data_IF_105925659924
#
_entry.id   IF_105925659924
#
_cell.length_a   1.000
_cell.length_b   1.000
_cell.length_c   1.000
_cell.angle_alpha   90.00
_cell.angle_beta   90.00
_cell.angle_gamma   90.00
#
_symmetry.space_group_name_H-M   'P 1'
#
loop_
_entity.id
_entity.type
_entity.pdbx_description
1 polymer ?
#
# COMPACT_ATOMS: atom_id res chain seq x y z
N UNK A 1 2.73 -5.28 8.66
CA UNK A 1 2.82 -5.01 7.30
C UNK A 1 4.07 -4.31 6.55
N UNK A 2 4.06 -3.26 7.01
CA UNK A 2 5.07 -1.91 6.03
C UNK A 2 6.54 -2.32 6.67
N UNK A 3 6.71 -3.84 7.28
CA UNK A 3 8.23 -4.15 7.58
C UNK A 3 8.56 -5.39 7.55
N UNK A 4 7.55 -6.27 7.61
CA UNK A 4 7.78 -7.39 8.04
C UNK A 4 8.93 -8.36 6.65
N UNK A 5 8.68 -7.58 5.57
CA UNK A 5 9.25 -8.10 4.20
C UNK A 5 10.51 -8.06 4.56
N UNK A 6 10.89 -6.28 5.45
CA UNK A 6 12.25 -5.75 4.98
C UNK A 6 12.82 -6.63 6.29
N UNK A 7 12.18 -7.82 7.32
CA UNK A 7 12.67 -8.67 8.25
C UNK A 7 12.92 -10.20 7.90
N UNK A 8 12.42 -10.23 7.16
CA UNK A 8 11.92 -11.08 6.20
C UNK A 8 13.46 -11.54 5.35
N UNK A 9 13.42 -10.49 4.60
CA UNK A 9 14.75 -10.27 3.79
C UNK A 9 15.81 -10.36 4.57
N UNK A 10 16.18 -9.83 5.62
CA UNK A 10 16.94 -9.57 6.58
C UNK A 10 17.61 -10.89 7.22
N UNK A 11 16.67 -11.98 7.12
CA UNK A 11 17.29 -13.10 7.33
C UNK A 11 17.15 -14.19 6.17
N UNK A 12 16.94 -13.85 5.26
CA UNK A 12 16.95 -14.67 4.23
C UNK A 12 17.92 -14.19 3.45
N UNK A 13 18.62 -12.96 2.95
CA UNK A 13 19.61 -12.36 1.90
C UNK A 13 20.71 -11.91 2.60
N UNK A 14 21.97 -12.22 1.98
CA UNK A 14 23.26 -11.63 2.38
C UNK A 14 22.82 -9.93 3.05
N UNK A 15 23.54 -9.79 4.09
CA UNK A 15 23.16 -8.26 4.70
C UNK A 15 23.87 -7.25 3.55
N UNK A 16 24.52 -7.11 2.64
CA UNK A 16 24.70 -6.08 1.41
C UNK A 16 23.20 -5.94 0.45
N UNK A 17 22.56 -7.29 0.50
CA UNK A 17 21.08 -7.32 -0.27
C UNK A 17 20.17 -6.49 0.33
N UNK A 18 20.10 -7.04 1.95
CA UNK A 18 18.97 -6.55 2.69
C UNK A 18 19.17 -5.45 2.74
N UNK A 19 20.39 -4.53 2.42
CA UNK A 19 20.79 -3.33 2.80
C UNK A 19 20.00 -2.49 1.34
N UNK A 20 20.21 -3.00 0.02
CA UNK A 20 20.49 -2.54 -1.01
C UNK A 20 17.82 -2.66 -1.10
N UNK A 21 17.90 -3.62 -0.43
CA UNK A 21 16.41 -3.62 -0.58
C UNK A 21 15.53 -2.92 0.28
N UNK A 22 16.48 -2.70 1.45
CA UNK A 22 15.81 -1.48 2.86
C UNK A 22 15.75 -0.09 2.20
N UNK A 23 16.88 0.45 1.20
CA UNK A 23 16.86 1.52 0.28
C UNK A 23 15.56 1.77 -0.57
N UNK A 24 15.27 0.98 -1.64
CA UNK A 24 14.50 0.60 -2.05
C UNK A 24 13.48 0.87 -1.03
N UNK A 25 12.91 -0.12 -0.01
CA UNK A 25 11.38 -0.08 0.54
C UNK A 25 11.04 1.54 1.18
N UNK A 26 12.03 1.76 1.54
CA UNK A 26 12.01 3.26 2.17
C UNK A 26 12.09 4.47 1.52
N UNK A 27 12.04 4.51 0.26
CA UNK A 27 11.77 5.11 -0.72
C UNK A 27 10.57 4.91 -1.70
N UNK A 28 10.03 3.76 -1.78
CA UNK A 28 8.76 3.36 -1.84
C UNK A 28 7.70 3.85 -0.99
N UNK A 29 7.66 3.47 0.51
CA UNK A 29 7.34 3.85 1.67
C UNK A 29 6.72 5.45 1.62
N UNK A 30 7.66 6.28 0.97
CA UNK A 30 7.51 7.91 1.20
C UNK A 30 6.15 8.09 0.36
N UNK A 31 5.63 7.11 -0.66
CA UNK A 31 4.07 7.15 -1.06
C UNK A 31 3.23 6.86 -0.12
N UNK A 32 3.40 5.88 0.74
CA UNK A 32 2.40 6.16 1.75
C UNK A 32 2.24 6.81 2.96
N UNK A 33 3.44 7.07 3.21
CA UNK A 33 3.23 7.99 4.20
C UNK A 33 2.78 9.74 4.10
N UNK A 34 3.35 9.68 2.91
CA UNK A 34 2.74 11.22 2.54
C UNK A 34 1.10 11.11 2.11
N UNK A 35 0.73 10.20 2.14
CA UNK A 35 -0.79 9.96 1.46
C UNK A 35 -1.70 9.64 2.55
N UNK A 36 -1.08 8.71 3.75
CA UNK A 36 -1.56 8.35 4.83
C UNK A 36 -2.29 9.44 5.96
N UNK A 37 -2.52 10.94 5.55
CA UNK A 37 -2.58 12.00 6.32
C UNK A 37 -4.63 12.41 5.76
N UNK A 38 -4.30 11.90 3.98
CA UNK A 38 -5.97 12.01 3.80
C UNK A 38 -6.64 10.84 4.12
N UNK A 39 -6.42 9.85 4.16
CA UNK A 39 -7.19 8.73 5.39
C UNK A 39 -7.78 9.14 6.37
N UNK A 40 -6.80 9.29 7.34
CA UNK A 40 -6.54 10.09 8.87
C UNK A 40 -7.96 11.15 8.47
N UNK A 41 -7.68 12.03 7.82
CA UNK A 41 -8.49 12.98 7.86
C UNK A 41 -10.22 13.08 7.47
N UNK A 42 -10.14 11.81 6.55
CA UNK A 42 -11.34 11.05 6.11
C UNK A 42 -12.06 10.46 6.93
N UNK A 43 -11.25 9.87 7.98
CA UNK A 43 -11.93 8.95 8.77
C UNK A 43 -12.91 9.93 10.02
N UNK A 44 -12.49 10.86 10.88
CA UNK A 44 -13.40 11.33 11.98
C UNK A 44 -14.20 11.71 10.99
N UNK A 45 -14.50 12.13 9.98
CA UNK A 45 -15.45 12.84 9.03
C UNK A 45 -16.58 12.55 8.50
N UNK A 46 -16.29 11.22 8.15
CA UNK A 46 -16.54 9.84 8.09
C UNK A 46 -17.85 8.97 9.01
N UNK A 47 -17.21 9.01 10.46
CA UNK A 47 -17.38 8.71 11.66
C UNK A 47 -18.63 9.98 12.17
N UNK A 48 -17.95 10.75 12.17
CA UNK A 48 -19.53 12.19 12.27
C UNK A 48 -20.77 12.04 11.58
N UNK A 49 -20.64 11.86 10.34
CA UNK A 49 -21.31 11.68 9.00
C UNK A 49 -22.65 10.79 9.70
N UNK A 50 -22.03 9.83 10.03
CA UNK A 50 -22.97 8.74 9.94
C UNK A 50 -23.48 8.64 11.03
N UNK A 51 -23.12 9.29 12.07
CA UNK A 51 -24.05 9.88 13.46
C UNK A 51 -24.95 10.51 13.30
N UNK A 52 -24.72 11.66 12.22
CA UNK A 52 -25.96 12.52 11.70
C UNK A 52 -26.84 11.51 11.00
N UNK A 53 -26.59 10.26 10.32
CA UNK A 53 -27.37 9.95 9.32
C UNK A 53 -27.21 10.83 7.71
N UNK A 54 -26.32 11.45 7.57
CA UNK A 54 -25.97 11.93 6.70
C UNK A 54 -24.81 10.89 5.14
N UNK A 55 -25.11 11.32 4.13
CA UNK A 55 -24.48 11.06 3.20
C UNK A 55 -22.82 11.10 2.95
N UNK A 56 -21.80 10.18 3.75
CA UNK A 56 -20.16 9.94 3.57
C UNK A 56 -19.90 9.31 2.07
N UNK A 57 -20.45 9.50 1.02
CA UNK A 57 -20.09 8.34 -0.28
C UNK A 57 -19.25 9.47 -0.69
N UNK A 58 -19.49 10.70 -1.18
CA UNK A 58 -18.82 11.92 -1.59
C UNK A 58 -17.33 12.04 -1.26
N UNK A 59 -17.05 11.84 0.13
CA UNK A 59 -15.85 12.38 0.95
C UNK A 59 -15.02 10.75 0.89
N UNK A 60 -15.91 10.05 0.86
CA UNK A 60 -14.85 8.53 0.48
C UNK A 60 -14.41 8.69 -0.62
N UNK A 61 -15.39 8.79 -1.55
CA UNK A 61 -14.55 8.85 -3.41
C UNK A 61 -13.84 10.09 -3.80
N UNK A 62 -14.36 11.40 -2.73
CA UNK A 62 -12.72 12.23 -3.33
C UNK A 62 -11.60 11.55 -2.96
N UNK A 63 -11.71 10.93 -1.49
CA UNK A 63 -10.46 10.44 -0.76
C UNK A 63 -9.94 9.50 -1.53
N UNK A 64 -10.12 8.93 -2.39
CA UNK A 64 -10.36 7.52 -3.26
C UNK A 64 -9.66 8.04 -4.46
N UNK A 65 -10.20 9.13 -4.67
CA UNK A 65 -9.24 9.91 -6.00
C UNK A 65 -8.09 9.99 -6.23
N UNK A 66 -8.29 11.38 -4.95
CA UNK A 66 -6.69 12.18 -4.36
C UNK A 66 -5.86 11.43 -3.94
N UNK A 67 -6.09 9.86 -3.51
CA UNK A 67 -4.86 9.07 -2.90
C UNK A 67 -4.49 8.42 -4.24
N UNK A 68 -5.47 7.70 -5.26
CA UNK A 68 -5.36 6.78 -6.33
C UNK A 68 -4.50 8.27 -7.24
N UNK A 69 -4.49 9.34 -7.67
CA UNK A 69 -4.04 10.25 -8.58
C UNK A 69 -2.63 10.60 -8.01
N UNK A 70 -2.36 10.68 -6.70
CA UNK A 70 -1.25 11.54 -6.45
C UNK A 70 -0.16 10.20 -6.01
N UNK A 71 -0.94 9.06 -5.95
CA UNK A 71 -0.04 7.61 -5.81
C UNK A 71 0.39 7.57 -6.64
N UNK A 72 -0.28 7.80 -8.28
CA UNK A 72 -0.37 7.22 -9.31
C UNK A 72 0.71 8.15 -10.03
N UNK A 73 0.90 9.23 -10.05
CA UNK A 73 1.51 10.52 -10.36
C UNK A 73 3.38 10.16 -9.76
N UNK A 74 3.12 9.51 -7.95
CA UNK A 74 4.76 9.21 -7.22
C UNK A 74 5.32 7.94 -8.29
N UNK A 75 4.00 6.93 -8.37
CA UNK A 75 5.04 5.55 -8.93
C UNK A 75 5.27 5.90 -10.82
N UNK A 76 4.69 7.05 -11.66
CA UNK A 76 5.10 7.63 -12.46
C UNK A 76 6.47 8.07 -12.44
N UNK A 77 6.65 8.81 -11.63
CA UNK A 77 8.16 9.36 -11.24
C UNK A 77 9.18 8.21 -11.14
N UNK A 78 8.59 7.17 -10.56
CA UNK A 78 9.68 6.15 -9.56
C UNK A 78 9.92 5.18 -10.84
N UNK A 79 8.77 4.99 -12.24
CA UNK A 79 8.99 4.19 -13.22
C UNK A 79 9.65 5.14 -14.09
N UNK A 80 9.77 6.13 -14.67
CA UNK A 80 10.40 7.25 -15.34
C UNK A 80 11.77 7.30 -15.07
N UNK A 81 11.84 7.59 -13.87
CA UNK A 81 13.31 8.40 -13.49
C UNK A 81 13.40 7.77 -11.64
N UNK A 82 13.35 6.21 -12.05
CA UNK A 82 14.11 5.18 -9.95
C UNK A 82 15.29 5.96 -10.15
N UNK A 83 16.71 6.02 -10.96
CA UNK A 83 18.02 6.32 -10.50
C UNK A 83 18.04 7.73 -9.93
N UNK A 84 17.31 8.66 -10.49
CA UNK A 84 17.63 9.84 -9.66
C UNK A 84 16.61 10.09 -8.28
N UNK A 85 15.48 9.17 -8.27
CA UNK A 85 15.02 9.56 -6.73
C UNK A 85 15.86 8.62 -5.98
N UNK A 86 16.62 7.54 -6.44
CA UNK A 86 17.31 6.63 -5.12
C UNK A 86 18.27 7.05 -5.28
N UNK A 87 19.51 8.11 -6.54
CA UNK A 87 20.35 8.94 -6.42
C UNK A 87 20.44 10.03 -5.29
N UNK A 88 19.21 10.67 -5.35
CA UNK A 88 18.99 11.86 -4.51
C UNK A 88 18.93 11.49 -3.25
N UNK A 89 18.35 10.47 -2.49
CA UNK A 89 17.90 10.52 -1.05
C UNK A 89 19.27 9.21 -0.74
N UNK A 90 19.44 8.02 -1.48
CA UNK A 90 20.53 7.29 -0.56
C UNK A 90 22.15 7.60 -1.77
N UNK A 91 22.22 8.13 -2.78
CA UNK A 91 23.05 8.35 -3.39
C UNK A 91 23.99 6.48 -4.57
N UNK A 92 24.94 6.69 -4.68
CA UNK A 92 25.04 5.73 -6.41
C UNK A 92 25.61 4.29 -5.76
N UNK A 93 26.01 4.53 -4.38
CA UNK A 93 26.10 3.03 -3.52
C UNK A 93 25.21 2.37 -3.69
N UNK A 94 23.37 2.85 -4.10
CA UNK A 94 22.63 1.97 -3.89
C UNK A 94 22.16 1.59 -5.25
N UNK A 95 22.84 1.83 -6.41
CA UNK A 95 22.21 1.57 -7.57
C UNK A 95 21.85 0.40 -7.97
N UNK A 96 22.49 -0.72 -7.36
CA UNK A 96 21.62 -1.84 -7.51
C UNK A 96 20.08 -2.24 -7.09
N UNK A 97 19.58 -1.13 -6.40
CA UNK A 97 17.92 -0.72 -5.55
C UNK A 97 17.08 -0.20 -6.70
N UNK A 98 17.86 0.43 -7.97
CA UNK A 98 17.19 0.72 -9.03
C UNK A 98 16.04 0.28 -9.54
N UNK A 99 16.21 -1.02 -9.92
CA UNK A 99 15.42 -2.52 -11.28
C UNK A 99 13.95 -2.77 -9.71
N UNK A 100 13.78 -2.44 -8.82
CA UNK A 100 12.97 -2.45 -7.68
C UNK A 100 11.70 -1.39 -7.67
N UNK A 101 12.59 0.10 -7.61
CA UNK A 101 11.72 1.18 -7.19
C UNK A 101 10.46 0.73 -8.01
N UNK A 102 10.39 0.70 -9.28
CA UNK A 102 9.38 1.43 -10.18
C UNK A 102 7.94 0.28 -9.32
N UNK A 103 8.63 -1.29 -9.67
CA UNK A 103 7.63 -2.31 -9.13
C UNK A 103 6.89 -1.81 -7.25
N UNK A 104 7.74 -1.34 -6.46
CA UNK A 104 7.66 -1.39 -5.40
C UNK A 104 7.10 0.10 -5.23
N UNK A 105 7.37 0.97 -5.55
CA UNK A 105 6.16 2.52 -6.00
C UNK A 105 4.70 1.74 -6.58
N UNK A 106 4.65 0.72 -7.31
CA UNK A 106 3.44 0.76 -7.52
C UNK A 106 2.39 -0.30 -6.33
N UNK A 107 3.33 -1.06 -5.59
CA UNK A 107 3.02 -1.85 -4.24
C UNK A 107 2.02 -0.94 -3.41
N UNK A 108 3.56 -0.06 -3.59
CA UNK A 108 2.96 0.73 -2.19
C UNK A 108 1.67 1.99 -2.83
N UNK A 109 1.24 2.05 -3.65
CA UNK A 109 0.66 2.45 -4.41
C UNK A 109 -0.87 2.29 -3.98
N UNK A 110 -0.91 0.76 -4.29
CA UNK A 110 -1.93 -0.18 -4.17
C UNK A 110 -2.59 -0.21 -2.81
N UNK A 111 -1.09 -0.65 -2.34
CA UNK A 111 -1.61 -0.39 -0.81
C UNK A 111 -2.33 1.13 -0.02
N UNK A 112 -1.69 1.89 -0.56
CA UNK A 112 -2.48 3.49 0.12
C UNK A 112 -4.11 3.48 -0.15
N UNK A 113 -3.88 3.10 -1.44
CA UNK A 113 -5.61 3.12 -2.08
C UNK A 113 -6.17 1.97 -1.28
N UNK A 114 -5.74 0.66 -0.70
CA UNK A 114 -6.12 -0.04 0.10
C UNK A 114 -6.97 0.50 1.01
N UNK A 115 -5.89 1.03 2.29
CA UNK A 115 -5.55 1.76 2.96
C UNK A 115 -7.15 2.66 3.42
N UNK A 116 -7.61 3.61 2.32
CA UNK A 116 -8.47 4.35 1.93
C UNK A 116 -9.65 3.65 2.90
N UNK A 117 -9.93 2.39 1.63
CA UNK A 117 -10.99 1.96 1.54
C UNK A 117 -10.93 0.91 3.48
N UNK A 118 -9.81 0.35 4.11
CA UNK A 118 -9.88 -0.07 5.37
C UNK A 118 -10.42 0.71 6.42
N UNK A 119 -9.58 2.12 6.13
CA UNK A 119 -10.21 3.60 7.21
C UNK A 119 -11.78 4.19 6.80
N UNK A 120 -12.32 3.84 5.82
CA UNK A 120 -13.45 3.97 5.08
C UNK A 120 -14.50 3.21 6.01
N UNK A 121 -14.40 1.56 5.91
CA UNK A 121 -15.23 0.47 6.44
C UNK A 121 -15.06 0.79 8.12
N UNK A 122 -13.70 1.07 8.56
CA UNK A 122 -14.12 1.22 10.34
C UNK A 122 -14.70 2.34 10.35
N UNK A 123 -14.30 3.63 9.88
CA UNK A 123 -15.07 4.49 10.23
C UNK A 123 -16.98 4.77 9.96
N UNK A 124 -16.94 3.76 9.34
CA UNK A 124 -18.52 3.25 8.76
C UNK A 124 -18.46 1.98 9.73
N UNK A 125 -18.35 1.55 11.17
CA UNK A 125 -18.38 0.85 11.58
C UNK A 125 -18.20 -0.64 11.12
N UNK A 126 -17.79 -0.83 10.12
CA UNK A 126 -17.41 -2.20 9.84
C UNK A 126 -16.46 -2.77 10.02
N UNK A 127 -15.74 -2.77 11.57
CA UNK A 127 -14.53 -3.16 11.83
C UNK A 127 -14.02 -4.94 11.48
N UNK A 128 -15.01 -5.56 11.27
CA UNK A 128 -14.88 -6.79 11.00
C UNK A 128 -14.27 -6.79 9.75
N UNK A 129 -13.87 -5.59 8.65
CA UNK A 129 -13.19 -6.04 7.57
C UNK A 129 -11.65 -5.63 7.59
N UNK A 130 -11.39 -4.77 8.65
CA UNK A 130 -10.12 -4.48 9.22
C UNK A 130 -9.52 -5.17 9.18
N UNK A 131 -9.88 -6.62 9.55
CA UNK A 131 -8.62 -7.76 9.27
C UNK A 131 -8.18 -8.35 8.36
N UNK A 132 -8.79 -7.41 7.18
CA UNK A 132 -7.80 -7.97 5.63
C UNK A 132 -6.51 -7.81 6.11
N UNK A 133 -6.22 -6.30 6.71
CA UNK A 133 -4.88 -5.87 6.85
C UNK A 133 -3.59 -7.06 7.08
N UNK A 134 -4.48 -7.64 8.45
CA UNK A 134 -3.29 -8.44 9.23
C UNK A 134 -3.20 -9.76 8.35
N UNK A 135 -4.69 -10.07 8.02
CA UNK A 135 -4.99 -11.31 6.93
C UNK A 135 -3.51 -11.28 5.90
N UNK A 136 -3.74 -10.05 4.97
CA UNK A 136 -2.82 -9.91 3.95
C UNK A 136 -1.61 -9.97 4.28
N UNK A 137 -0.78 -9.59 5.54
CA UNK A 137 0.30 -9.03 6.09
C UNK A 137 1.03 -10.42 6.41
N UNK A 138 0.04 -11.43 6.34
CA UNK A 138 0.20 -13.11 6.65
C UNK A 138 0.25 -13.21 6.07
N UNK A 139 -0.10 -13.60 4.73
CA UNK A 139 -0.27 -13.87 3.15
C UNK A 139 0.99 -13.59 2.47
N UNK A 140 1.18 -12.83 2.48
CA UNK A 140 2.36 -11.94 2.32
C UNK A 140 3.74 -12.72 2.90
N UNK A 141 3.98 -12.84 4.45
CA UNK A 141 5.02 -13.03 5.01
C UNK A 141 5.40 -15.05 4.24
N UNK A 142 3.84 -15.39 4.28
CA UNK A 142 3.78 -16.75 3.76
C UNK A 142 4.41 -17.47 2.32
N UNK A 143 4.12 -16.33 1.44
CA UNK A 143 4.80 -16.25 0.08
C UNK A 143 5.88 -15.81 0.29
N UNK A 144 6.19 -15.03 0.75
CA UNK A 144 7.53 -14.45 0.78
C UNK A 144 8.74 -15.66 1.48
N UNK A 145 8.12 -16.41 2.58
CA UNK A 145 8.93 -17.52 3.00
C UNK A 145 9.14 -18.73 2.24
N UNK A 146 8.29 -19.33 1.55
CA UNK A 146 8.48 -20.11 0.44
C UNK A 146 8.70 -19.51 -0.83
N UNK A 147 8.95 -18.37 -0.72
CA UNK A 147 9.39 -17.74 -2.34
C UNK A 147 9.92 -16.65 -2.41
N UNK A 148 11.70 -16.83 -2.11
CA UNK A 148 11.95 -15.28 -2.20
C UNK A 148 13.86 -15.89 -2.74
N UNK A 149 13.65 -16.45 -4.23
CA UNK A 149 14.99 -16.69 -5.01
C UNK A 149 15.61 -15.45 -5.22
N UNK A 150 14.75 -14.23 -5.36
CA UNK A 150 15.40 -12.79 -5.75
C UNK A 150 14.67 -11.67 -5.42
N UNK A 151 15.33 -10.71 -4.77
CA UNK A 151 14.68 -9.67 -4.68
C UNK A 151 13.49 -8.80 -5.54
N UNK A 152 13.80 -9.02 -6.69
CA UNK A 152 13.02 -8.59 -7.75
C UNK A 152 11.27 -9.92 -7.35
N UNK A 153 11.27 -11.30 -6.80
CA UNK A 153 10.22 -12.04 -6.47
C UNK A 153 9.67 -11.52 -5.55
N UNK A 154 10.81 -10.62 -4.18
CA UNK A 154 9.96 -10.64 -2.89
C UNK A 154 9.03 -9.32 -3.17
N UNK A 155 9.29 -8.33 -4.23
CA UNK A 155 8.88 -7.18 -4.35
C UNK A 155 7.59 -7.28 -5.01
N UNK A 156 7.49 -8.44 -6.14
CA UNK A 156 6.39 -8.95 -7.06
C UNK A 156 5.60 -9.48 -6.09
N UNK A 157 5.69 -10.34 -5.13
CA UNK A 157 5.15 -10.76 -4.51
C UNK A 157 3.98 -9.82 -3.73
N UNK A 158 5.02 -8.90 -3.15
CA UNK A 158 4.15 -7.80 -2.42
C UNK A 158 3.35 -6.93 -3.02
N UNK A 159 3.80 -6.62 -4.46
CA UNK A 159 2.81 -5.80 -5.63
C UNK A 159 1.52 -7.02 -5.85
N UNK A 160 1.75 -8.08 -5.87
CA UNK A 160 0.43 -9.37 -6.19
C UNK A 160 -0.39 -8.95 -5.00
N UNK A 161 -0.18 -9.18 -3.97
CA UNK A 161 -0.25 -9.52 -2.36
C UNK A 161 -1.03 -8.29 -2.58
N UNK A 162 -0.45 -6.85 -2.37
CA UNK A 162 -1.12 -5.20 -2.30
C UNK A 162 -2.31 -5.67 -3.78
N UNK A 163 -2.24 -5.58 -4.67
CA UNK A 163 -3.04 -5.60 -5.93
C UNK A 163 -4.30 -6.78 -5.42
N UNK A 164 -4.37 -7.62 -4.75
CA UNK A 164 -5.01 -8.50 -4.36
C UNK A 164 -6.14 -7.78 -3.29
N UNK A 165 -5.54 -7.21 -1.77
CA UNK A 165 -6.34 -6.34 -0.92
C UNK A 165 -7.33 -5.91 -1.78
N UNK A 166 -5.80 -4.97 -2.66
CA UNK A 166 -7.43 -3.96 -3.05
C UNK A 166 -8.38 -4.37 -4.16
N UNK A 167 -8.04 -5.31 -4.83
CA UNK A 167 -9.52 -5.83 -5.66
C UNK A 167 -10.14 -6.36 -3.86
N UNK A 168 -10.16 -6.98 -3.24
CA UNK A 168 -10.78 -7.66 -2.16
C UNK A 168 -12.09 -6.63 -1.24
N UNK A 169 -11.02 -4.95 -0.98
CA UNK A 169 -11.67 -3.84 -0.70
C UNK A 169 -12.74 -3.35 -1.59
N UNK A 170 -12.31 -3.15 -2.79
CA UNK A 170 -13.51 -2.87 -4.20
C UNK A 170 -15.00 -4.25 -3.86
N UNK A 171 -14.42 -5.30 -4.33
CA UNK A 171 -15.73 -6.19 -4.17
C UNK A 171 -16.27 -6.01 -2.79
N UNK A 172 -15.67 -5.72 -1.53
CA UNK A 172 -16.57 -5.67 -0.26
C UNK A 172 -17.23 -4.25 -0.36
N UNK A 173 -17.03 -3.23 -0.98
CA UNK A 173 -17.74 -2.10 -1.24
C UNK A 173 -18.79 -2.49 -2.44
N UNK A 174 -18.42 -2.88 -3.06
CA UNK A 174 -19.61 -2.65 -4.49
C UNK A 174 -20.86 -3.95 -3.24
N UNK A 175 -20.42 -4.84 -3.44
CA UNK A 175 -21.21 -6.00 -2.54
C UNK A 175 -22.30 -5.57 -1.14
N UNK A 176 -21.70 -4.86 -0.79
CA UNK A 176 -22.49 -3.88 0.44
C UNK A 176 -23.22 -2.53 -0.13
N UNK A 177 -22.68 -1.75 -0.90
CA UNK A 177 -23.54 -0.81 -1.14
C UNK A 177 -24.82 -1.88 -2.48
N UNK A 178 -24.73 -2.96 -2.63
CA UNK A 178 -26.21 -3.59 -3.57
C UNK A 178 -27.33 -4.29 -2.86
N UNK A 179 -26.67 -4.36 -1.02
CA UNK A 179 -27.59 -4.57 -0.02
C UNK A 179 -28.33 -3.37 0.05
N UNK A 180 -27.90 -2.72 0.76
CA UNK A 180 -28.46 -0.85 0.75
C UNK A 180 -29.33 -0.14 0.03
N UNK A 181 -29.41 -0.87 -1.58
CA UNK A 181 -30.51 -0.33 -2.21
C UNK A 181 -31.20 -0.89 -2.54
N UNK A 182 -31.60 -2.12 -1.53
CA UNK A 182 -33.19 -2.69 -1.76
C UNK A 182 -33.71 -2.67 0.01
#
# INVERSE_FOLDING_TARGET
MYSIDVILVKHFFPPQEAGIYSAAALVAKVIFFALMPISQAMFPKIAELKIKKESYSGIFLKSVFMVAGLSAIATAVYLLAPGFVLNLLFGPAYNAAIPLIGLFGLAISLLSVSYVFINYFLASGKTKFSYIMPAFAVVEAVLIWFWHASLFQTVSIIAVTMGAMLLASMANFFFIREKTSV
#
